data_IF_504277567295
#
_entry.id   IF_504277567295
#
_cell.length_a   1.000
_cell.length_b   1.000
_cell.length_c   1.000
_cell.angle_alpha   90.00
_cell.angle_beta   90.00
_cell.angle_gamma   90.00
#
_symmetry.space_group_name_H-M   'P 1'
#
loop_
_entity.id
_entity.type
_entity.pdbx_description
1 polymer ?
#
# COMPACT_ATOMS: atom_id res chain seq x y z
N UNK A 1 54.92 9.76 -17.33
CA UNK A 1 53.93 8.49 -16.76
C UNK A 1 53.24 9.23 -15.16
N UNK A 2 52.09 8.60 -15.60
CA UNK A 2 51.24 8.68 -14.38
C UNK A 2 50.38 7.45 -14.61
N UNK A 3 50.62 6.84 -13.52
CA UNK A 3 49.24 5.26 -13.80
C UNK A 3 48.12 5.73 -12.73
N UNK A 4 46.95 5.14 -13.60
CA UNK A 4 45.67 5.84 -12.55
C UNK A 4 45.22 4.40 -12.90
N UNK A 5 44.76 3.41 -12.30
CA UNK A 5 44.13 2.24 -12.78
C UNK A 5 42.70 2.11 -11.62
N UNK A 6 41.88 2.92 -12.13
CA UNK A 6 40.30 2.72 -11.49
C UNK A 6 39.65 1.22 -12.03
N UNK A 7 39.73 0.00 -11.08
CA UNK A 7 38.84 -1.35 -11.57
C UNK A 7 37.64 -0.80 -11.04
N UNK A 8 36.58 -1.15 -12.00
CA UNK A 8 35.25 -0.68 -11.66
C UNK A 8 34.96 -2.31 -11.05
N UNK A 9 34.38 -2.54 -9.89
CA UNK A 9 33.51 -3.38 -9.32
C UNK A 9 32.24 -3.04 -8.57
N UNK A 10 31.10 -2.78 -9.25
CA UNK A 10 30.43 -2.53 -9.14
C UNK A 10 29.36 -4.02 -8.93
N UNK A 11 29.26 -4.38 -7.38
CA UNK A 11 28.39 -5.30 -6.53
C UNK A 11 27.42 -4.62 -6.37
N UNK A 12 26.20 -4.43 -7.07
CA UNK A 12 25.04 -4.45 -7.18
C UNK A 12 24.59 -5.65 -6.52
N UNK A 13 24.39 -5.72 -5.10
CA UNK A 13 23.40 -6.43 -4.56
C UNK A 13 22.00 -6.83 -4.96
N UNK A 14 21.43 -7.00 -5.34
CA UNK A 14 19.74 -7.04 -5.51
C UNK A 14 19.41 -8.26 -4.62
N UNK A 15 19.00 -7.39 -3.17
CA UNK A 15 18.22 -7.86 -1.98
C UNK A 15 17.19 -7.23 -2.43
N UNK A 16 16.22 -9.18 -3.20
CA UNK A 16 15.00 -8.80 -3.74
C UNK A 16 14.81 -9.45 -2.55
N UNK A 17 14.12 -8.28 -1.43
CA UNK A 17 12.85 -8.94 -0.36
C UNK A 17 12.09 -9.18 -0.96
N UNK A 18 11.67 -10.66 -0.91
CA UNK A 18 10.29 -11.02 -1.22
C UNK A 18 9.47 -10.13 -0.39
N UNK A 19 7.90 -9.81 -0.89
CA UNK A 19 6.87 -9.31 -0.14
C UNK A 19 6.88 -9.91 1.32
N UNK A 20 7.59 -8.73 1.91
CA UNK A 20 7.95 -8.35 3.69
C UNK A 20 6.32 -7.73 4.41
N UNK A 21 5.95 -8.85 4.94
CA UNK A 21 4.33 -8.63 5.89
C UNK A 21 4.95 -7.17 6.25
N UNK A 22 4.12 -6.38 6.07
CA UNK A 22 4.10 -4.73 6.62
C UNK A 22 3.88 -5.27 8.14
N UNK A 23 5.15 -4.89 9.41
CA UNK A 23 4.85 -5.15 10.70
C UNK A 23 3.84 -3.92 10.82
N UNK A 24 3.48 -4.63 12.12
CA UNK A 24 2.73 -4.03 12.45
C UNK A 24 3.18 -2.45 13.30
N UNK A 25 4.63 -2.11 13.28
CA UNK A 25 4.81 -0.66 13.68
C UNK A 25 4.52 -0.04 12.65
N UNK A 26 3.93 0.14 11.75
CA UNK A 26 3.52 1.03 10.35
C UNK A 26 2.18 1.26 10.83
N UNK A 27 1.15 0.66 12.02
CA UNK A 27 -0.01 0.98 12.11
C UNK A 27 0.32 2.54 12.85
N UNK A 28 -0.54 3.49 12.22
CA UNK A 28 -0.59 4.62 12.55
C UNK A 28 -1.08 5.28 13.71
N UNK A 29 -0.34 4.78 15.14
CA UNK A 29 -0.58 5.38 16.34
C UNK A 29 -0.59 6.62 16.09
N UNK A 30 -1.13 7.38 17.01
CA UNK A 30 -1.69 8.73 17.57
C UNK A 30 -2.19 9.77 16.28
N UNK A 31 -2.44 9.13 15.40
CA UNK A 31 -3.62 9.77 14.10
C UNK A 31 -5.12 10.19 15.33
N UNK A 32 -5.62 10.27 14.58
CA UNK A 32 -7.27 11.16 14.59
C UNK A 32 -7.64 11.30 13.79
N UNK A 33 -9.09 10.81 13.13
CA UNK A 33 -9.65 10.82 11.58
C UNK A 33 -10.90 10.60 12.25
N UNK A 34 -11.89 11.55 11.54
CA UNK A 34 -13.29 11.31 11.30
C UNK A 34 -13.30 10.42 10.04
N UNK A 35 -14.30 9.44 10.51
CA UNK A 35 -14.85 8.40 9.19
C UNK A 35 -16.55 8.90 9.18
N UNK A 36 -16.61 9.25 7.75
CA UNK A 36 -18.44 9.68 7.55
C UNK A 36 -18.83 8.20 6.82
N UNK A 37 -19.88 7.93 7.80
CA UNK A 37 -20.78 6.75 7.12
C UNK A 37 -22.23 7.81 6.51
N UNK A 38 -22.77 6.44 5.91
CA UNK A 38 -24.13 7.72 5.13
C UNK A 38 -25.19 8.42 6.23
N UNK A 39 -25.03 7.56 7.14
CA UNK A 39 -26.11 7.75 8.58
C UNK A 39 -25.14 8.31 9.60
N UNK A 40 -24.28 8.26 9.96
CA UNK A 40 -23.91 8.75 10.99
C UNK A 40 -22.06 9.33 10.82
N UNK A 41 -21.09 9.66 11.71
CA UNK A 41 -19.67 9.97 12.28
C UNK A 41 -19.21 9.03 13.21
N UNK A 42 -17.95 9.19 12.84
CA UNK A 42 -17.24 8.09 13.67
C UNK A 42 -16.07 8.98 13.96
N UNK A 43 -15.88 9.66 15.28
CA UNK A 43 -14.29 10.19 15.59
C UNK A 43 -13.04 8.55 16.05
N UNK A 44 -12.01 8.64 15.48
CA UNK A 44 -11.57 7.14 16.21
C UNK A 44 -9.98 7.76 15.90
N UNK A 45 -9.12 7.66 17.39
CA UNK A 45 -7.87 7.85 17.85
C UNK A 45 -7.54 6.57 18.30
N UNK A 46 -6.79 6.14 17.22
CA UNK A 46 -5.39 5.83 17.73
C UNK A 46 -4.44 5.23 18.67
N UNK A 47 -4.55 5.20 19.79
CA UNK A 47 -3.95 5.55 20.77
C UNK A 47 -2.55 4.27 21.09
N UNK A 48 -2.55 3.34 20.49
CA UNK A 48 -1.77 2.54 21.04
C UNK A 48 -1.66 1.00 19.62
N UNK A 49 -0.82 0.61 19.31
CA UNK A 49 -1.25 -0.69 18.72
C UNK A 49 -1.95 -1.56 19.20
N UNK A 50 -2.78 -2.07 20.63
CA UNK A 50 -3.49 -2.21 21.02
C UNK A 50 -5.06 -1.60 21.95
N UNK A 51 -4.63 -0.26 21.71
CA UNK A 51 -5.78 0.51 21.94
C UNK A 51 -6.36 1.61 21.34
N UNK A 52 -7.75 1.42 20.99
CA UNK A 52 -8.18 2.58 20.23
C UNK A 52 -9.69 3.51 21.30
N UNK A 53 -9.43 4.93 20.66
CA UNK A 53 -10.75 5.91 21.49
C UNK A 53 -11.85 5.44 20.30
N UNK A 54 -13.02 5.17 20.41
CA UNK A 54 -13.55 5.63 19.30
C UNK A 54 -14.75 6.73 19.96
N UNK A 55 -15.24 8.02 18.90
CA UNK A 55 -16.87 8.84 19.43
C UNK A 55 -17.63 8.48 18.56
N UNK A 56 -19.32 8.42 18.98
CA UNK A 56 -19.93 8.65 17.89
C UNK A 56 -21.16 10.19 18.81
N UNK A 57 -20.57 10.74 17.82
CA UNK A 57 -20.94 12.21 18.37
C UNK A 57 -22.62 12.26 18.26
N UNK A 58 -23.27 11.92 17.67
CA UNK A 58 -25.01 12.10 17.41
C UNK A 58 -25.86 10.60 16.98
N UNK A 59 -26.98 10.19 16.59
CA UNK A 59 -27.79 9.69 16.27
C UNK A 59 -27.90 8.21 17.56
N UNK A 60 -28.76 7.52 17.36
CA UNK A 60 -28.80 6.66 18.63
C UNK A 60 -28.18 5.76 19.05
N UNK A 61 -26.69 5.21 18.50
CA UNK A 61 -25.59 4.68 18.58
C UNK A 61 -24.55 5.69 19.48
N UNK A 62 -25.00 6.88 19.40
CA UNK A 62 -24.18 7.94 20.20
C UNK A 62 -23.27 7.19 21.46
N UNK A 63 -22.00 7.35 21.65
CA UNK A 63 -21.32 6.69 22.87
C UNK A 63 -19.75 7.04 22.37
N UNK A 64 -18.85 7.31 23.32
CA UNK A 64 -17.43 6.44 23.89
C UNK A 64 -16.85 6.00 24.58
N UNK A 65 -15.89 5.54 23.88
CA UNK A 65 -15.43 4.96 24.53
C UNK A 65 -13.66 4.29 24.16
N UNK A 66 -12.73 3.70 25.26
CA UNK A 66 -11.62 3.65 24.86
C UNK A 66 -11.89 1.30 24.93
N UNK A 67 -11.45 0.97 23.88
CA UNK A 67 -11.48 -0.13 23.36
C UNK A 67 -9.98 -0.95 23.34
N UNK A 68 -9.85 -2.21 24.06
CA UNK A 68 -8.44 -3.02 23.37
C UNK A 68 -8.92 -4.01 21.99
N UNK A 69 -8.04 -3.30 21.12
CA UNK A 69 -7.79 -3.89 19.71
C UNK A 69 -6.98 -4.77 19.84
N UNK A 70 -7.14 -5.66 18.41
CA UNK A 70 -6.63 -6.70 17.76
C UNK A 70 -6.43 -6.12 16.13
N UNK A 71 -5.22 -6.04 15.90
CA UNK A 71 -4.54 -5.05 14.20
C UNK A 71 -3.73 -6.68 14.04
N UNK A 72 -3.86 -6.82 12.33
CA UNK A 72 -3.76 -7.34 11.65
C UNK A 72 -3.43 -6.40 10.69
N UNK A 73 -2.01 -6.57 9.91
CA UNK A 73 -1.62 -5.78 8.73
C UNK A 73 -1.40 -6.67 7.70
N UNK A 74 -2.62 -6.31 6.81
CA UNK A 74 -2.07 -6.45 5.50
C UNK A 74 -1.65 -6.12 3.96
N UNK A 75 -0.72 -5.42 4.57
CA UNK A 75 0.11 -4.76 3.85
C UNK A 75 -0.65 -3.10 3.16
N UNK A 76 0.20 -2.81 2.24
CA UNK A 76 0.08 -1.42 1.47
C UNK A 76 -0.77 -0.44 2.11
N UNK A 77 -0.52 -0.07 3.52
CA UNK A 77 -1.48 0.72 4.50
C UNK A 77 -2.75 0.22 4.57
N UNK A 78 -2.90 -1.27 4.91
CA UNK A 78 -4.52 -1.84 5.11
C UNK A 78 -3.97 -2.56 5.83
N UNK A 79 -5.08 -2.58 7.26
CA UNK A 79 -5.13 -3.02 8.10
C UNK A 79 -6.15 -3.69 8.77
N UNK A 80 -6.63 -4.91 9.59
CA UNK A 80 -7.65 -5.56 9.77
C UNK A 80 -7.54 -5.01 11.43
N UNK A 81 -8.59 -3.81 12.29
CA UNK A 81 -8.79 -3.82 13.52
C UNK A 81 -9.84 -4.22 14.30
N UNK A 82 -10.03 -4.94 14.79
CA UNK A 82 -11.41 -6.08 15.58
C UNK A 82 -11.08 -5.36 16.95
N UNK A 83 -12.37 -4.95 17.68
CA UNK A 83 -13.14 -5.16 19.18
C UNK A 83 -14.09 -5.64 19.24
N UNK A 84 -14.05 -5.64 20.67
CA UNK A 84 -15.57 -5.76 21.30
C UNK A 84 -15.85 -4.46 22.51
N UNK A 85 -16.74 -3.63 22.07
CA UNK A 85 -17.81 -2.64 23.11
C UNK A 85 -17.82 -3.62 24.19
N UNK A 86 -17.88 -2.63 25.07
CA UNK A 86 -18.14 -3.12 27.17
C UNK A 86 -19.74 -3.59 26.71
N UNK A 87 -21.26 -3.32 26.33
CA UNK A 87 -21.79 -3.72 25.69
C UNK A 87 -22.11 -5.18 24.99
N UNK A 88 -21.02 -5.64 24.81
CA UNK A 88 -20.78 -6.61 23.76
C UNK A 88 -20.83 -7.00 22.19
N UNK A 89 -21.27 -5.45 21.94
CA UNK A 89 -21.02 -5.59 20.26
C UNK A 89 -19.54 -5.58 20.13
N UNK A 90 -19.56 -6.25 19.00
CA UNK A 90 -18.07 -6.68 17.82
C UNK A 90 -18.00 -5.88 16.68
N UNK A 91 -16.83 -5.14 16.75
CA UNK A 91 -16.29 -4.82 15.71
C UNK A 91 -15.42 -4.68 14.71
N UNK A 92 -15.55 -4.87 13.24
CA UNK A 92 -14.76 -5.89 12.52
C UNK A 92 -14.12 -4.79 11.82
N UNK A 93 -13.37 -3.55 11.44
CA UNK A 93 -12.55 -2.72 10.11
C UNK A 93 -12.02 -3.54 9.80
N UNK A 94 -11.65 -2.76 8.16
CA UNK A 94 -10.36 -2.99 6.91
C UNK A 94 -10.45 -1.34 7.34
N UNK A 95 -9.03 -0.98 8.10
CA UNK A 95 -8.56 0.47 7.35
C UNK A 95 -7.94 0.76 6.21
N UNK A 96 -8.42 0.97 5.09
CA UNK A 96 -7.57 1.16 3.88
C UNK A 96 -7.36 2.82 3.67
N UNK A 97 -6.04 2.72 4.11
CA UNK A 97 -5.40 4.38 4.18
C UNK A 97 -4.87 4.70 3.07
N UNK A 98 -4.48 3.52 1.65
CA UNK A 98 -3.94 4.50 0.28
C UNK A 98 -5.08 4.60 -0.25
N UNK A 99 -6.54 3.72 -0.03
CA UNK A 99 -7.91 4.67 -0.67
C UNK A 99 -8.46 5.51 0.18
N UNK A 100 -8.01 5.49 1.51
CA UNK A 100 -8.93 6.42 2.59
C UNK A 100 -10.51 5.94 3.04
N UNK A 101 -10.41 4.80 3.37
CA UNK A 101 -11.67 4.26 3.05
C UNK A 101 -11.52 3.28 4.93
N UNK A 102 -12.50 2.67 5.67
CA UNK A 102 -13.03 2.13 6.09
C UNK A 102 -14.14 1.06 5.86
N UNK A 103 -14.03 -0.17 5.61
CA UNK A 103 -14.80 -1.18 5.49
C UNK A 103 -14.98 -1.50 7.02
N UNK A 104 -16.19 -1.18 7.53
CA UNK A 104 -16.67 -1.82 8.85
C UNK A 104 -17.76 -3.02 8.89
N UNK A 105 -17.55 -3.84 9.41
CA UNK A 105 -18.90 -4.90 10.19
C UNK A 105 -19.08 -4.83 11.42
N UNK A 106 -19.96 -4.76 12.08
CA UNK A 106 -20.36 -4.55 13.47
C UNK A 106 -21.24 -5.35 13.89
N UNK A 107 -21.38 -6.18 14.55
CA UNK A 107 -22.49 -7.30 15.01
C UNK A 107 -22.79 -6.27 16.47
N UNK A 108 -23.87 -6.11 17.05
CA UNK A 108 -24.64 -4.73 17.90
C UNK A 108 -24.73 -5.77 18.86
N UNK A 109 -25.12 -5.47 19.80
CA UNK A 109 -25.42 -6.36 21.59
C UNK A 109 -26.76 -6.58 21.23
N UNK A 110 -28.04 -6.26 20.84
CA UNK A 110 -29.47 -7.12 20.04
C UNK A 110 -28.70 -7.75 19.44
N UNK A 111 -27.67 -8.22 18.64
CA UNK A 111 -27.41 -9.28 17.45
C UNK A 111 -27.70 -8.30 16.24
N UNK A 112 -28.17 -7.62 15.87
CA UNK A 112 -28.37 -6.83 14.28
C UNK A 112 -27.26 -6.51 13.60
N UNK A 113 -26.56 -7.16 12.70
CA UNK A 113 -25.43 -6.79 11.91
C UNK A 113 -25.31 -5.85 11.16
N UNK A 114 -24.37 -5.13 10.88
CA UNK A 114 -24.46 -3.73 10.10
C UNK A 114 -23.09 -3.89 9.27
N UNK A 115 -22.95 -3.58 7.64
CA UNK A 115 -22.42 -3.50 6.89
C UNK A 115 -22.15 -1.98 6.48
N UNK A 116 -20.97 -1.47 6.70
CA UNK A 116 -20.75 -0.17 5.79
C UNK A 116 -19.38 0.38 5.73
N UNK A 117 -19.10 1.17 4.47
CA UNK A 117 -18.14 1.80 3.95
C UNK A 117 -18.30 3.34 4.12
N UNK A 118 -17.37 3.62 4.98
CA UNK A 118 -16.82 5.09 5.42
C UNK A 118 -15.42 5.59 4.91
N UNK A 119 -15.90 6.98 4.47
CA UNK A 119 -14.53 7.29 3.96
C UNK A 119 -13.99 8.47 5.04
N UNK A 120 -12.88 8.76 4.99
CA UNK A 120 -11.96 8.80 6.28
C UNK A 120 -11.54 10.22 6.00
N UNK A 121 -11.68 11.14 7.04
CA UNK A 121 -10.90 12.50 7.27
C UNK A 121 -9.77 12.36 8.28
N UNK A 122 -8.89 12.79 7.47
CA UNK A 122 -7.91 12.93 8.85
C UNK A 122 -7.75 14.26 9.29
N UNK A 123 -8.08 14.13 10.92
CA UNK A 123 -7.83 15.28 11.24
C UNK A 123 -6.54 15.71 11.96
N UNK A 124 -5.53 14.43 12.66
CA UNK A 124 -4.33 15.23 13.39
C UNK A 124 -3.62 13.70 12.45
N UNK A 125 -2.51 13.94 12.04
CA UNK A 125 -1.49 12.95 11.61
C UNK A 125 -0.76 12.15 12.43
N UNK A 126 -0.34 10.72 12.69
CA UNK A 126 -0.08 9.69 13.17
C UNK A 126 1.12 10.49 13.58
N UNK A 127 2.28 9.74 14.47
CA UNK A 127 3.06 10.25 15.07
C UNK A 127 4.49 9.79 14.09
N UNK A 128 4.25 8.65 13.23
CA UNK A 128 5.10 8.37 12.23
C UNK A 128 4.45 8.21 11.17
N UNK A 129 5.28 7.98 10.11
CA UNK A 129 5.07 7.57 8.59
C UNK A 129 4.72 6.54 8.35
N UNK A 130 3.82 5.69 7.95
CA UNK A 130 3.08 5.14 7.99
C UNK A 130 2.27 4.72 6.21
N UNK A 131 2.81 5.58 5.57
CA UNK A 131 2.76 5.33 4.13
C UNK A 131 3.23 5.26 3.27
N UNK A 132 3.06 3.58 2.65
CA UNK A 132 4.13 2.53 2.09
C UNK A 132 4.46 3.18 0.79
N UNK A 133 3.42 4.12 0.02
CA UNK A 133 3.17 4.14 -1.31
C UNK A 133 4.75 4.66 -2.04
N UNK A 134 5.11 5.42 -1.21
CA UNK A 134 6.63 5.45 -2.05
C UNK A 134 7.13 4.33 -2.20
N UNK A 135 7.65 3.66 -1.46
CA UNK A 135 8.40 2.25 -1.50
C UNK A 135 7.92 1.41 -2.32
N UNK A 136 6.13 1.10 -2.39
CA UNK A 136 5.65 0.35 -3.51
C UNK A 136 6.03 0.62 -4.55
N UNK A 137 6.02 1.72 -4.98
CA UNK A 137 5.69 2.90 -6.07
C UNK A 137 7.16 2.68 -6.58
N UNK A 138 8.47 2.86 -5.79
CA UNK A 138 9.82 2.47 -6.10
C UNK A 138 9.92 0.81 -6.97
N UNK A 139 9.45 0.17 -5.71
CA UNK A 139 10.00 -1.34 -5.49
C UNK A 139 9.03 -1.49 -7.29
N UNK A 140 7.99 -1.25 -7.39
CA UNK A 140 6.59 -1.82 -9.20
C UNK A 140 7.68 -1.03 -10.36
N UNK A 141 8.10 0.13 -9.90
CA UNK A 141 8.96 0.61 -11.22
C UNK A 141 10.62 0.07 -11.03
N UNK A 142 10.98 -0.20 -10.08
CA UNK A 142 12.06 -0.78 -10.31
C UNK A 142 12.09 -2.48 -10.73
N UNK A 143 11.26 -2.94 -10.34
CA UNK A 143 10.83 -4.16 -10.82
C UNK A 143 10.48 -3.97 -12.79
N UNK A 144 9.41 -3.44 -13.22
CA UNK A 144 9.21 -2.80 -14.39
C UNK A 144 10.40 -2.82 -15.44
N UNK A 145 11.42 -1.78 -15.17
CA UNK A 145 12.47 -1.43 -15.64
C UNK A 145 13.74 -2.60 -15.74
N UNK A 146 13.44 -3.42 -14.50
CA UNK A 146 14.72 -4.27 -14.46
C UNK A 146 14.15 -5.54 -15.48
N UNK A 147 12.71 -6.09 -15.30
CA UNK A 147 12.08 -7.19 -16.63
C UNK A 147 12.50 -6.63 -17.50
N UNK A 148 12.23 -5.43 -18.23
CA UNK A 148 12.42 -5.00 -19.17
C UNK A 148 13.72 -5.07 -20.22
N UNK A 149 14.62 -4.66 -19.25
CA UNK A 149 15.78 -3.65 -20.14
C UNK A 149 17.05 -4.12 -19.67
N UNK A 150 17.03 -5.86 -18.00
CA UNK A 150 17.65 -6.55 -17.98
C UNK A 150 17.81 -7.68 -18.05
N UNK A 151 16.63 -8.19 -17.72
CA UNK A 151 15.79 -9.64 -17.64
C UNK A 151 15.68 -9.67 -19.32
N UNK A 152 15.43 -8.97 -19.92
CA UNK A 152 14.61 -9.01 -20.94
C UNK A 152 13.08 -9.74 -21.58
N UNK A 153 12.52 -9.39 -20.60
CA UNK A 153 11.26 -10.54 -20.53
C UNK A 153 10.16 -9.71 -20.59
N UNK A 154 9.83 -10.03 -22.09
CA UNK A 154 8.80 -9.55 -22.82
C UNK A 154 7.51 -9.98 -22.12
N UNK A 155 7.07 -11.15 -21.22
CA UNK A 155 6.05 -11.10 -20.53
C UNK A 155 5.32 -10.47 -19.06
N UNK A 156 6.60 -9.61 -18.76
CA UNK A 156 6.08 -8.50 -18.04
C UNK A 156 5.67 -7.20 -18.13
N UNK A 157 5.54 -7.31 -19.87
CA UNK A 157 5.16 -5.76 -20.34
C UNK A 157 3.60 -6.26 -20.47
N UNK A 158 2.94 -7.47 -20.17
CA UNK A 158 1.57 -7.66 -20.25
C UNK A 158 0.89 -7.55 -18.44
N UNK A 159 2.22 -7.87 -17.86
CA UNK A 159 1.84 -8.14 -16.31
C UNK A 159 2.01 -6.11 -15.74
N UNK A 160 2.73 -6.14 -16.07
CA UNK A 160 3.35 -4.40 -15.54
C UNK A 160 2.77 -3.19 -15.97
N UNK A 161 2.48 -3.32 -17.66
CA UNK A 161 1.75 -2.29 -18.57
C UNK A 161 0.00 -2.24 -18.71
N UNK A 162 -0.31 -1.20 -18.44
CA UNK A 162 -1.73 -1.00 -19.37
C UNK A 162 -1.71 -1.46 -20.79
N UNK A 163 -2.94 -1.49 -21.25
CA UNK A 163 -3.15 -1.87 -22.88
C UNK A 163 -2.91 -0.62 -23.46
N UNK A 164 -3.22 0.45 -23.13
CA UNK A 164 -3.23 2.00 -23.80
C UNK A 164 -1.68 2.50 -23.52
N UNK A 165 -0.95 1.87 -22.78
CA UNK A 165 0.05 2.59 -22.36
C UNK A 165 0.89 3.41 -23.52
N UNK A 166 1.45 4.98 -23.04
CA UNK A 166 1.31 6.19 -23.33
C UNK A 166 3.03 6.28 -23.24
N UNK A 167 3.93 6.22 -23.89
CA UNK A 167 5.13 6.67 -24.25
C UNK A 167 5.01 7.56 -24.70
N UNK A 168 6.79 8.49 -24.17
CA UNK A 168 6.90 10.32 -24.44
C UNK A 168 7.66 10.10 -25.53
N UNK A 169 8.05 8.73 -26.58
CA UNK A 169 9.08 9.03 -27.51
C UNK A 169 7.99 9.25 -28.73
N UNK A 170 7.76 10.29 -29.64
CA UNK A 170 6.71 10.52 -31.19
C UNK A 170 7.39 9.30 -31.80
N UNK A 171 8.29 9.05 -31.91
CA UNK A 171 9.04 7.91 -33.43
C UNK A 171 8.87 6.32 -33.08
N UNK A 172 8.38 5.83 -31.71
CA UNK A 172 7.43 4.69 -31.50
C UNK A 172 6.13 4.53 -31.38
N UNK A 173 5.82 3.37 -31.47
CA UNK A 173 4.51 3.47 -31.55
C UNK A 173 3.82 3.40 -30.34
N UNK A 174 2.36 3.59 -30.14
CA UNK A 174 1.77 4.04 -28.92
C UNK A 174 1.39 2.09 -28.17
N UNK A 175 1.18 2.24 -27.09
CA UNK A 175 0.18 1.15 -26.64
C UNK A 175 1.26 -0.10 -26.06
N UNK A 176 0.91 -1.07 -25.46
CA UNK A 176 1.33 -2.15 -24.78
C UNK A 176 2.20 -3.12 -25.59
N UNK A 177 2.19 -3.33 -27.16
CA UNK A 177 2.13 -4.51 -27.85
C UNK A 177 3.41 -3.90 -28.42
N UNK A 178 3.38 -2.73 -28.99
CA UNK A 178 4.73 -1.70 -29.04
C UNK A 178 5.54 -1.77 -28.23
N UNK A 179 5.43 -1.65 -26.76
CA UNK A 179 6.48 -1.91 -26.21
C UNK A 179 7.03 -3.32 -25.88
N UNK A 180 6.13 -4.48 -26.49
CA UNK A 180 6.50 -5.79 -26.16
C UNK A 180 7.70 -5.94 -27.23
N UNK A 181 7.34 -6.01 -28.28
CA UNK A 181 8.03 -5.75 -29.12
C UNK A 181 9.15 -5.31 -29.60
N UNK A 182 9.48 -4.11 -28.79
CA UNK A 182 10.59 -3.24 -28.31
C UNK A 182 11.59 -4.10 -27.32
N UNK A 183 10.50 -5.08 -26.16
CA UNK A 183 11.46 -6.15 -25.75
C UNK A 183 12.21 -7.13 -26.70
N UNK A 184 11.24 -7.54 -26.98
CA UNK A 184 11.52 -8.86 -28.18
C UNK A 184 12.98 -8.66 -28.78
N UNK A 185 13.02 -7.62 -29.20
CA UNK A 185 14.11 -6.72 -30.35
C UNK A 185 15.40 -6.68 -29.10
N UNK A 186 15.28 -6.40 -28.19
CA UNK A 186 16.81 -5.64 -27.58
C UNK A 186 18.17 -7.23 -27.85
N UNK A 187 19.17 -6.53 -28.58
CA UNK A 187 19.94 -7.44 -28.42
C UNK A 187 20.80 -8.23 -27.18
N UNK A 188 21.01 -9.24 -27.70
CA UNK A 188 21.59 -10.06 -26.52
C UNK A 188 23.16 -9.28 -26.14
N UNK A 189 23.58 -8.60 -25.66
CA UNK A 189 24.75 -8.05 -25.59
C UNK A 189 26.26 -9.27 -26.62
N UNK A 190 26.31 -7.68 -27.22
CA UNK A 190 27.68 -8.29 -27.84
C UNK A 190 28.89 -9.09 -27.50
N UNK A 191 28.76 -10.03 -27.96
CA UNK A 191 30.75 -11.01 -27.64
C UNK A 191 31.58 -9.56 -27.64
N UNK A 192 32.21 -9.35 -26.92
CA UNK A 192 33.09 -8.21 -27.43
C UNK A 192 34.38 -9.11 -27.82
N UNK A 193 34.97 -9.20 -28.86
CA UNK A 193 35.92 -10.16 -29.35
C UNK A 193 37.11 -8.81 -29.17
N UNK A 194 38.09 -9.65 -28.31
CA UNK A 194 39.32 -8.68 -28.42
C UNK A 194 40.40 -8.60 -29.76
N UNK A 195 40.39 -7.20 -30.12
CA UNK A 195 41.47 -7.46 -31.29
C UNK A 195 42.49 -7.26 -30.84
#
# INVERSE_FOLDING_TARGET
MPMQGAKSSLAIIAIFEGITVMPINYFPVGIEMDVSYPDFRVGLTLLSTSQLKFEIKEGPLRHTEIVDIHVAPLGNSIFVVSWQEKDGATVTNVHDYDRGLIHSHATLSDGRFLRMTGTITVTRAANQNFDNRPQRNKALVLEAMTSLFQRRDASAVERLYVVDYVQHNPNIPQGRDALKAIVESLPTTSSTSPA
#
